data_IF_026486797433
#
_entry.id   IF_026486797433
#
_cell.length_a   1.000
_cell.length_b   1.000
_cell.length_c   1.000
_cell.angle_alpha   90.00
_cell.angle_beta   90.00
_cell.angle_gamma   90.00
#
_symmetry.space_group_name_H-M   'P 1'
#
loop_
_entity.id
_entity.type
_entity.pdbx_description
1 polymer ?
#
# COMPACT_ATOMS: atom_id res chain seq x y z
N UNK A 1 6.54 3.50 -3.69
CA UNK A 1 6.63 2.75 -4.83
C UNK A 1 7.19 3.00 -6.12
N UNK A 2 8.01 2.44 -7.20
CA UNK A 2 8.57 3.02 -8.35
C UNK A 2 8.60 2.35 -9.35
N UNK A 3 8.29 3.25 -10.98
CA UNK A 3 7.96 2.48 -12.02
C UNK A 3 8.89 2.82 -13.17
N UNK A 4 9.17 2.39 -14.12
CA UNK A 4 9.78 2.49 -15.41
C UNK A 4 9.08 3.68 -16.27
N UNK A 5 8.88 5.20 -16.32
CA UNK A 5 8.96 5.68 -17.44
C UNK A 5 9.21 5.63 -19.04
N UNK A 6 8.65 5.67 -19.88
CA UNK A 6 8.80 5.84 -21.40
C UNK A 6 10.12 5.27 -21.90
N UNK A 7 11.04 6.84 -21.03
CA UNK A 7 12.14 6.67 -21.38
C UNK A 7 13.11 5.75 -20.59
N UNK A 8 12.78 5.07 -19.65
CA UNK A 8 13.68 4.30 -19.19
C UNK A 8 14.26 4.27 -17.54
N UNK A 9 13.52 6.01 -17.23
CA UNK A 9 14.18 6.14 -16.15
C UNK A 9 13.22 6.02 -15.05
N UNK A 10 13.09 5.55 -13.78
CA UNK A 10 12.84 5.32 -12.49
C UNK A 10 12.03 6.70 -11.83
N UNK A 11 10.57 6.33 -11.88
CA UNK A 11 9.67 7.49 -11.39
C UNK A 11 9.41 7.07 -9.67
N UNK A 12 9.61 7.27 -9.18
CA UNK A 12 9.00 6.95 -7.57
C UNK A 12 8.31 7.94 -7.05
N UNK A 13 7.44 7.29 -6.73
CA UNK A 13 5.96 8.09 -6.22
C UNK A 13 5.84 7.61 -4.65
N UNK A 14 5.43 8.39 -3.52
CA UNK A 14 4.44 7.46 -2.37
C UNK A 14 3.28 7.52 -2.69
N UNK A 15 2.75 5.80 -2.38
CA UNK A 15 1.37 5.70 -2.42
C UNK A 15 1.19 5.02 -1.13
N UNK A 16 -0.46 4.94 -1.11
CA UNK A 16 -1.32 4.57 0.06
C UNK A 16 -1.52 2.84 -1.04
N UNK A 17 -1.74 2.30 0.01
CA UNK A 17 -1.49 0.82 -0.37
C UNK A 17 -2.48 0.07 0.44
N UNK A 18 -3.05 -0.96 0.07
CA UNK A 18 -3.70 -2.16 0.69
C UNK A 18 -3.66 -3.23 0.30
N UNK A 19 -3.83 -3.91 1.49
CA UNK A 19 -3.87 -6.05 1.25
C UNK A 19 -5.57 -6.48 1.63
N UNK A 20 -5.48 -7.14 -0.06
CA UNK A 20 -6.59 -8.16 0.02
C UNK A 20 -6.39 -9.67 0.28
N UNK A 21 -7.41 -9.90 0.68
CA UNK A 21 -7.79 -11.42 0.89
C UNK A 21 -7.11 -12.55 0.15
N UNK A 22 -6.56 -12.19 -1.00
CA UNK A 22 -5.46 -13.02 -1.78
C UNK A 22 -4.13 -12.75 -2.01
N UNK A 23 -3.65 -12.26 -0.67
CA UNK A 23 -2.52 -11.62 -0.25
C UNK A 23 -1.53 -10.16 -1.14
N UNK A 24 -1.72 -10.30 -2.31
CA UNK A 24 -1.63 -8.81 -3.18
C UNK A 24 -1.10 -7.70 -2.31
N UNK A 25 -0.96 -7.07 -2.64
CA UNK A 25 -0.77 -4.93 -2.65
C UNK A 25 -1.42 -4.85 -3.70
N UNK A 26 -2.28 -3.67 -3.25
CA UNK A 26 -3.11 -2.92 -4.41
C UNK A 26 -3.08 -1.69 -3.83
N UNK A 27 -3.04 -0.90 -5.06
CA UNK A 27 -2.66 0.46 -5.27
C UNK A 27 -3.33 1.42 -5.68
N UNK A 28 -4.13 2.22 -5.55
CA UNK A 28 -5.11 3.03 -6.20
C UNK A 28 -4.66 4.38 -7.08
N UNK A 29 -4.70 4.52 -8.04
CA UNK A 29 -3.67 6.02 -8.69
C UNK A 29 -4.75 6.46 -9.86
N UNK A 30 -4.55 7.74 -9.96
CA UNK A 30 -5.43 8.43 -11.42
C UNK A 30 -4.84 7.80 -12.37
N UNK A 31 -5.67 7.44 -13.68
CA UNK A 31 -5.78 7.12 -15.03
C UNK A 31 -5.24 8.14 -16.15
N UNK A 32 -6.04 9.13 -16.05
CA UNK A 32 -5.97 10.60 -17.10
C UNK A 32 -4.51 12.13 -17.11
N UNK A 33 -4.89 12.09 -16.06
CA UNK A 33 -3.90 13.02 -15.80
C UNK A 33 -2.19 13.03 -15.47
N UNK A 34 -1.94 11.37 -15.29
CA UNK A 34 -0.55 11.33 -14.72
C UNK A 34 -0.33 9.65 -15.30
N UNK A 35 1.25 9.71 -15.83
CA UNK A 35 1.51 8.34 -17.22
C UNK A 35 2.10 7.53 -16.36
N UNK A 36 1.43 7.46 -15.12
CA UNK A 36 1.88 6.27 -13.97
C UNK A 36 1.50 4.41 -14.79
N UNK A 37 -0.07 5.35 -14.76
CA UNK A 37 -0.73 3.99 -15.52
C UNK A 37 -0.44 3.43 -16.69
N UNK A 38 -0.26 4.56 -17.85
CA UNK A 38 0.68 4.20 -19.29
C UNK A 38 1.66 3.94 -19.25
N UNK A 39 2.30 4.26 -18.61
CA UNK A 39 3.75 3.55 -18.34
C UNK A 39 3.85 2.24 -17.59
N UNK A 40 2.77 1.55 -17.04
CA UNK A 40 2.94 0.54 -15.78
C UNK A 40 2.18 -0.70 -17.00
N UNK A 41 1.15 0.02 -18.00
CA UNK A 41 0.18 -0.59 -19.17
C UNK A 41 2.19 -1.00 -19.82
N UNK A 42 2.62 -0.18 -20.34
CA UNK A 42 3.51 -0.38 -21.26
C UNK A 42 5.18 -0.88 -20.79
N UNK A 43 5.47 -0.93 -19.46
CA UNK A 43 6.35 -1.79 -18.58
C UNK A 43 5.85 -2.03 -17.26
N UNK A 44 5.45 -3.60 -17.32
CA UNK A 44 4.98 -3.38 -16.17
C UNK A 44 6.08 -4.00 -14.87
N UNK A 45 7.27 -3.55 -15.17
CA UNK A 45 8.34 -3.85 -13.81
C UNK A 45 8.07 -2.59 -12.74
N UNK A 46 7.76 -3.02 -11.56
CA UNK A 46 7.35 -1.97 -10.55
C UNK A 46 8.72 -2.54 -9.17
N UNK A 47 8.81 -2.26 -8.35
CA UNK A 47 9.43 -1.88 -7.15
C UNK A 47 8.24 -1.65 -6.03
N UNK A 48 8.45 -1.75 -5.05
CA UNK A 48 7.70 -1.17 -3.34
C UNK A 48 8.34 -1.57 -2.60
N UNK A 49 8.42 -0.17 -1.68
CA UNK A 49 9.63 -0.18 -0.95
C UNK A 49 8.16 0.16 0.23
N UNK A 50 8.23 -1.09 1.36
CA UNK A 50 7.32 0.19 2.40
C UNK A 50 8.17 0.05 3.58
N UNK A 51 8.92 1.19 4.14
CA UNK A 51 9.47 1.56 5.20
C UNK A 51 9.45 2.18 6.28
N UNK A 52 9.24 1.88 7.73
CA UNK A 52 9.58 2.73 8.85
C UNK A 52 11.22 3.31 9.00
N UNK A 53 11.72 4.44 8.30
CA UNK A 53 12.68 4.84 8.28
C UNK A 53 12.93 5.75 9.03
N UNK A 54 12.94 5.80 10.33
CA UNK A 54 13.47 6.53 11.31
C UNK A 54 14.51 6.70 11.62
N UNK A 55 15.46 7.58 12.66
CA UNK A 55 16.39 7.90 12.98
C UNK A 55 16.59 7.30 13.71
N UNK A 56 16.10 6.03 14.45
CA UNK A 56 15.99 4.97 15.81
C UNK A 56 16.23 3.93 15.40
N UNK A 57 17.37 2.67 16.03
CA UNK A 57 17.56 1.86 15.96
C UNK A 57 16.44 0.52 15.76
N UNK A 58 15.55 0.92 16.97
CA UNK A 58 14.85 -0.04 17.16
C UNK A 58 13.90 -0.14 15.97
N UNK A 59 13.43 0.85 15.24
CA UNK A 59 12.35 1.48 14.70
C UNK A 59 12.57 1.52 13.03
N UNK A 60 13.77 1.15 12.76
CA UNK A 60 14.10 0.61 10.91
C UNK A 60 13.87 -0.46 10.86
N UNK A 61 13.01 -0.58 9.55
CA UNK A 61 12.70 -1.92 9.29
C UNK A 61 12.37 -1.32 7.92
N UNK A 62 12.29 -2.49 6.79
CA UNK A 62 11.81 -2.52 5.40
C UNK A 62 11.38 -3.64 4.97
N UNK A 63 10.05 -3.56 4.02
CA UNK A 63 9.68 -4.62 3.08
C UNK A 63 10.08 -4.24 1.72
N UNK A 64 11.26 -4.64 0.92
CA UNK A 64 11.09 -4.24 0.05
C UNK A 64 10.52 -5.74 -1.42
N UNK A 65 10.17 -5.08 -2.22
CA UNK A 65 9.04 -6.01 -3.09
C UNK A 65 9.64 -5.36 -4.55
N UNK A 66 9.51 -6.43 -5.30
CA UNK A 66 10.24 -6.40 -7.06
C UNK A 66 9.56 -7.48 -7.60
N UNK A 67 8.47 -6.88 -8.92
CA UNK A 67 7.81 -7.74 -9.45
C UNK A 67 7.41 -6.82 -10.61
N UNK A 68 5.97 -7.08 -10.56
CA UNK A 68 5.16 -6.94 -12.19
C UNK A 68 4.11 -6.17 -11.20
N UNK A 69 3.68 -4.91 -12.19
CA UNK A 69 2.07 -4.43 -12.16
C UNK A 69 1.01 -5.24 -12.90
N UNK A 70 -0.28 -5.97 -12.66
CA UNK A 70 -1.66 -6.00 -13.27
C UNK A 70 -2.18 -4.81 -12.98
N UNK A 71 -2.51 -3.47 -13.90
CA UNK A 71 -3.58 -2.58 -13.99
C UNK A 71 -4.57 -3.17 -14.68
N UNK A 72 -5.98 -3.03 -13.53
CA UNK A 72 -7.18 -3.08 -13.61
C UNK A 72 -8.27 -1.72 -13.33
N UNK A 73 -9.16 -1.89 -13.99
CA UNK A 73 -10.04 -0.23 -14.44
C UNK A 73 -11.52 -0.93 -13.84
N UNK A 74 -11.70 -2.73 -13.80
CA UNK A 74 -12.95 -3.21 -12.71
C UNK A 74 -13.83 -2.71 -12.01
N UNK A 75 -14.45 -1.92 -11.88
CA UNK A 75 -15.71 -1.40 -10.84
C UNK A 75 -15.59 -1.80 -9.23
N UNK A 76 -15.75 -3.11 -9.54
CA UNK A 76 -16.06 -4.16 -8.29
C UNK A 76 -14.69 -4.01 -7.45
N UNK A 77 -13.76 -4.31 -8.31
CA UNK A 77 -11.96 -3.96 -7.77
C UNK A 77 -11.58 -2.32 -7.54
N UNK A 78 -12.14 -1.63 -8.29
CA UNK A 78 -12.07 -0.33 -7.68
C UNK A 78 -12.69 -0.02 -6.55
N UNK A 79 -14.01 -0.27 -6.23
CA UNK A 79 -15.03 -0.20 -5.02
C UNK A 79 -14.24 -0.92 -3.72
N UNK A 80 -14.01 -2.31 -3.86
CA UNK A 80 -13.11 -3.15 -2.75
C UNK A 80 -11.97 -2.34 -2.25
N UNK A 81 -11.20 -1.95 -3.40
CA UNK A 81 -9.76 -1.44 -2.57
C UNK A 81 -10.08 0.01 -2.03
N UNK A 82 -10.54 0.87 -2.73
CA UNK A 82 -11.11 2.16 -2.03
C UNK A 82 -12.33 2.27 -0.64
N UNK A 83 -12.48 1.10 -0.74
CA UNK A 83 -13.07 0.90 0.76
C UNK A 83 -12.18 0.59 1.94
N UNK A 84 -11.08 -0.49 1.41
CA UNK A 84 -10.45 -0.99 2.04
C UNK A 84 -9.23 0.72 2.33
N UNK A 85 -9.28 1.29 1.80
CA UNK A 85 -8.04 2.84 1.52
C UNK A 85 -8.90 3.45 3.01
N UNK A 86 -10.19 3.68 3.46
CA UNK A 86 -11.04 4.39 4.10
C UNK A 86 -10.48 3.66 5.30
N UNK A 87 -11.27 2.18 5.09
CA UNK A 87 -10.73 1.43 6.74
C UNK A 87 -9.48 1.72 7.22
N UNK A 88 -8.79 1.43 6.31
CA UNK A 88 -7.20 1.57 6.63
C UNK A 88 -6.57 3.19 7.69
N UNK A 89 -6.44 4.09 6.47
CA UNK A 89 -5.96 4.89 6.88
C UNK A 89 -6.74 6.58 7.25
N UNK A 90 -8.27 6.16 7.13
CA UNK A 90 -9.12 6.98 7.63
C UNK A 90 -10.29 6.20 8.92
N UNK A 91 -9.64 5.42 9.77
CA UNK A 91 -10.06 4.61 10.66
C UNK A 91 -10.95 5.09 12.02
N UNK A 92 -10.55 6.75 11.65
CA UNK A 92 -11.62 7.50 12.58
C UNK A 92 -12.98 8.19 12.26
N UNK A 93 -13.32 7.83 10.65
CA UNK A 93 -14.28 7.40 10.23
C UNK A 93 -15.26 6.52 10.99
N UNK A 94 -14.88 5.71 11.07
CA UNK A 94 -15.38 4.15 12.02
C UNK A 94 -16.44 4.79 12.37
N UNK A 95 -17.94 4.39 12.22
CA UNK A 95 -19.44 4.75 12.86
C UNK A 95 -19.57 5.75 12.06
N UNK A 96 -19.50 6.73 11.49
CA UNK A 96 -19.84 7.51 10.41
C UNK A 96 -20.22 7.04 9.35
N UNK A 97 -21.56 6.72 8.89
CA UNK A 97 -21.59 6.32 7.62
C UNK A 97 -21.50 7.28 6.54
N UNK A 98 -22.62 8.85 6.87
CA UNK A 98 -22.13 9.85 5.98
C UNK A 98 -21.13 10.65 5.86
N UNK A 99 -19.85 10.31 6.55
CA UNK A 99 -18.91 11.19 6.42
C UNK A 99 -17.92 9.87 5.68
N UNK A 100 -18.10 8.31 6.20
CA UNK A 100 -17.64 7.58 5.50
C UNK A 100 -17.85 7.24 3.56
N UNK A 101 -19.63 7.50 3.45
CA UNK A 101 -19.66 7.87 2.19
C UNK A 101 -19.50 8.86 1.07
N UNK A 102 -18.69 10.34 2.24
CA UNK A 102 -18.62 11.42 1.72
C UNK A 102 -16.81 10.93 1.05
N UNK A 103 -16.31 10.65 2.11
CA UNK A 103 -14.72 9.72 1.88
C UNK A 103 -14.64 8.96 0.91
N UNK A 104 -15.77 8.09 0.66
CA UNK A 104 -15.81 6.87 -0.84
C UNK A 104 -16.22 7.89 -2.02
N UNK A 105 -17.22 8.68 -1.95
CA UNK A 105 -17.22 10.07 -2.96
C UNK A 105 -15.84 10.41 -3.51
N UNK A 106 -15.52 10.99 -2.72
CA UNK A 106 -14.18 11.57 -2.77
C UNK A 106 -12.68 10.88 -3.40
N UNK A 107 -12.85 9.75 -2.82
CA UNK A 107 -11.24 8.85 -3.53
C UNK A 107 -12.40 7.92 -5.48
N UNK A 108 -13.31 7.88 -5.07
CA UNK A 108 -14.00 6.72 -6.19
C UNK A 108 -14.37 7.71 -7.42
N UNK A 109 -13.61 8.12 -8.30
CA UNK A 109 -13.52 9.02 -9.54
C UNK A 109 -13.50 8.16 -10.48
N UNK A 110 -14.24 8.36 -11.83
CA UNK A 110 -14.04 7.78 -13.15
C UNK A 110 -12.66 7.95 -13.35
N UNK A 111 -11.97 8.40 -13.03
CA UNK A 111 -10.63 8.00 -13.66
C UNK A 111 -9.37 7.73 -12.76
N UNK A 112 -10.30 6.42 -11.99
CA UNK A 112 -9.27 5.92 -10.94
C UNK A 112 -8.62 4.40 -11.93
N UNK A 113 -7.62 3.67 -11.49
CA UNK A 113 -7.07 2.48 -11.77
C UNK A 113 -6.18 1.75 -10.81
N UNK A 114 -6.87 0.33 -10.65
CA UNK A 114 -5.99 -0.27 -9.48
C UNK A 114 -4.80 -0.98 -10.09
N UNK A 115 -3.50 -0.64 -9.14
CA UNK A 115 -2.43 -1.21 -9.88
C UNK A 115 -2.54 -2.56 -8.48
N UNK A 116 -2.37 -3.56 -9.31
CA UNK A 116 -2.11 -4.96 -8.04
C UNK A 116 -0.43 -5.35 -8.63
N UNK A 117 -0.07 -5.42 -7.22
CA UNK A 117 1.62 -5.90 -7.48
C UNK A 117 2.06 -7.41 -7.06
N UNK A 118 2.77 -8.13 -8.12
CA UNK A 118 2.82 -9.46 -8.18
C UNK A 118 4.16 -9.56 -8.12
N UNK A 119 4.88 -10.11 -7.21
CA UNK A 119 6.27 -10.13 -6.52
C UNK A 119 6.68 -11.37 -7.33
N UNK A 120 8.06 -11.07 -7.90
CA UNK A 120 8.87 -12.20 -8.63
C UNK A 120 9.29 -13.24 -7.37
N UNK A 121 8.97 -14.69 -7.74
CA UNK A 121 9.83 -15.85 -7.01
C UNK A 121 10.79 -15.64 -5.58
N UNK A 122 11.86 -14.68 -5.98
CA UNK A 122 12.58 -14.51 -4.57
C UNK A 122 12.00 -12.91 -4.16
N UNK A 123 10.81 -12.24 -4.23
CA UNK A 123 10.16 -11.04 -3.40
C UNK A 123 8.89 -11.78 -2.89
N UNK A 124 8.65 -10.86 -1.49
CA UNK A 124 9.14 -9.84 -1.00
C UNK A 124 10.73 -10.49 -0.62
N UNK A 125 11.33 -8.84 -0.35
CA UNK A 125 12.51 -9.21 0.70
C UNK A 125 12.31 -8.33 2.16
N UNK A 126 12.95 -8.54 3.30
CA UNK A 126 12.68 -7.58 4.14
C UNK A 126 13.68 -7.89 5.12
N UNK A 127 13.94 -6.45 6.15
CA UNK A 127 15.04 -6.38 7.26
C UNK A 127 14.35 -5.83 8.15
N UNK A 128 14.75 -5.91 9.89
CA UNK A 128 14.30 -5.24 10.76
C UNK A 128 15.76 -5.32 11.57
N UNK A 129 15.98 -3.90 11.40
CA UNK A 129 17.40 -3.56 12.11
C UNK A 129 16.94 -3.68 13.55
N UNK A 130 16.28 -3.45 14.06
CA UNK A 130 16.32 -3.76 15.92
C UNK A 130 16.42 -5.01 16.13
N UNK A 131 15.87 -6.30 15.26
CA UNK A 131 16.12 -7.71 15.72
C UNK A 131 17.28 -7.83 14.99
N UNK A 132 18.17 -7.19 14.19
CA UNK A 132 19.76 -7.82 14.11
C UNK A 132 20.50 -6.84 15.32
N UNK A 133 20.70 -6.09 15.75
CA UNK A 133 21.00 -5.43 16.75
C UNK A 133 20.37 -5.87 18.34
N UNK A 134 19.29 -6.12 18.49
CA UNK A 134 18.74 -6.91 19.60
C UNK A 134 18.24 -5.40 20.59
N UNK A 135 17.49 -4.36 19.46
CA UNK A 135 16.84 -3.55 20.28
C UNK A 135 15.69 -3.55 20.00
N UNK A 136 14.73 -4.81 19.34
CA UNK A 136 13.10 -4.38 19.02
C UNK A 136 12.43 -4.29 19.74
N UNK A 137 11.42 -3.23 18.90
CA UNK A 137 10.16 -2.71 20.03
C UNK A 137 9.03 -3.05 19.14
N UNK A 138 7.64 -3.56 20.08
CA UNK A 138 6.82 -4.14 19.37
C UNK A 138 5.85 -2.84 18.92
N UNK A 139 4.91 -2.74 17.54
CA UNK A 139 4.18 -1.63 17.27
C UNK A 139 4.74 -1.29 16.53
N UNK A 140 6.06 -1.43 16.15
CA UNK A 140 6.40 -0.63 14.72
C UNK A 140 5.53 -0.70 13.23
N UNK A 141 4.87 -1.72 13.19
CA UNK A 141 4.68 -2.32 11.83
C UNK A 141 2.57 -1.63 12.03
N UNK A 142 1.83 -1.01 10.92
CA UNK A 142 0.49 -0.82 11.57
C UNK A 142 0.00 -2.00 12.16
N UNK A 143 0.03 -3.22 11.69
CA UNK A 143 -1.02 -4.34 12.31
C UNK A 143 -0.16 -4.34 13.88
N UNK A 144 1.12 -3.96 14.04
CA UNK A 144 1.33 -4.46 15.40
C UNK A 144 0.87 -3.31 16.34
N UNK A 145 0.82 -2.37 16.13
CA UNK A 145 0.46 -0.98 16.71
C UNK A 145 -1.41 -0.96 17.00
N UNK A 146 -2.21 -1.70 15.92
CA UNK A 146 -3.33 -1.69 15.58
C UNK A 146 -3.94 -2.86 17.10
N UNK A 147 -3.06 -4.13 17.10
CA UNK A 147 -3.28 -5.22 17.91
C UNK A 147 -3.39 -4.66 18.92
N UNK A 148 -2.35 -4.03 19.28
CA UNK A 148 -1.78 -3.71 21.06
C UNK A 148 -2.73 -2.32 21.35
N UNK A 149 -3.63 -1.45 20.14
CA UNK A 149 -4.59 -0.62 20.57
C UNK A 149 -6.14 -1.63 20.94
N UNK A 150 -6.19 -2.65 20.62
CA UNK A 150 -7.55 -3.18 20.78
C UNK A 150 -7.90 -3.76 22.40
N UNK A 151 -8.45 -3.03 22.96
CA UNK A 151 -9.14 -3.69 23.86
C UNK A 151 -8.94 -5.14 24.20
N UNK A 152 -7.60 -5.03 24.93
CA UNK A 152 -7.57 -6.74 25.38
C UNK A 152 -8.99 -7.24 25.98
N UNK A 153 -9.64 -8.29 25.25
CA UNK A 153 -10.04 -9.38 25.85
C UNK A 153 -9.23 -10.07 26.80
N UNK A 154 -9.52 -9.35 28.08
CA UNK A 154 -8.71 -9.56 29.06
C UNK A 154 -9.22 -11.38 29.76
N UNK A 155 -8.16 -12.39 29.25
CA UNK A 155 -8.43 -13.68 29.51
C UNK A 155 -7.15 -14.17 29.82
#
# INVERSE_FOLDING_TARGET
MAHISQYGYPIVTPMFYVVLDDGHIYISSVNKYRKKIEHLIANPKISVSISNDGSNAKRQKSIQIIGNAEVSFEQDLLTKVHWKIIDKYWWDLAGNDELRAAAFKGVHTPNRAIIKVIPNKKSPTSWDFGKMVQMYERGVWFNEAYEMCKPYDVR
#
